data_IF_669582393611
#
_entry.id   IF_669582393611
#
_cell.length_a   1.000
_cell.length_b   1.000
_cell.length_c   1.000
_cell.angle_alpha   90.00
_cell.angle_beta   90.00
_cell.angle_gamma   90.00
#
_symmetry.space_group_name_H-M   'P 1'
#
loop_
_entity.id
_entity.type
_entity.pdbx_description
1 polymer ?
#
# COMPACT_ATOMS: atom_id res chain seq x y z
N UNK A 1 22.55 3.13 -12.41
CA UNK A 1 22.66 3.29 -12.10
C UNK A 1 22.58 2.56 -11.93
N UNK A 2 21.80 2.17 -11.42
CA UNK A 2 21.52 2.25 -12.02
C UNK A 2 21.04 1.77 -11.53
N UNK A 3 21.43 1.86 -11.82
CA UNK A 3 20.96 1.22 -11.50
C UNK A 3 20.08 1.27 -11.28
N UNK A 4 19.90 0.72 -10.35
CA UNK A 4 19.18 0.47 -10.58
C UNK A 4 18.18 0.37 -10.94
N UNK A 5 17.86 1.06 -11.32
CA UNK A 5 17.10 0.81 -11.84
C UNK A 5 16.74 -0.60 -12.27
N UNK A 6 17.34 -0.66 -13.17
CA UNK A 6 17.25 -2.28 -13.87
C UNK A 6 16.49 -3.11 -12.08
N UNK A 7 17.07 -2.77 -11.24
CA UNK A 7 16.60 -3.27 -9.76
C UNK A 7 15.29 -3.14 -9.69
N UNK A 8 14.10 -2.46 -10.40
CA UNK A 8 13.16 -2.15 -10.05
C UNK A 8 12.46 -3.41 -9.73
N UNK A 9 11.70 -3.57 -8.44
CA UNK A 9 11.49 -4.50 -7.77
C UNK A 9 9.58 -4.33 -8.55
N UNK A 10 9.25 -5.12 -9.28
CA UNK A 10 7.57 -5.41 -9.57
C UNK A 10 6.47 -5.03 -8.44
N UNK A 11 5.91 -4.43 -8.49
CA UNK A 11 4.78 -3.95 -7.68
C UNK A 11 4.10 -5.52 -6.87
N UNK A 12 4.01 -6.06 -7.54
CA UNK A 12 3.45 -7.45 -6.95
C UNK A 12 4.25 -8.14 -6.46
N UNK A 13 5.92 -7.88 -6.23
CA UNK A 13 6.79 -8.70 -5.80
C UNK A 13 6.90 -7.98 -3.89
N UNK A 14 6.58 -6.61 -4.39
CA UNK A 14 7.31 -5.86 -3.13
C UNK A 14 6.24 -6.56 -1.62
N UNK A 15 7.17 -6.34 -0.93
CA UNK A 15 6.77 -6.27 0.63
C UNK A 15 5.24 -5.38 1.02
N UNK A 16 5.71 -3.86 0.52
CA UNK A 16 4.91 -2.62 1.06
C UNK A 16 4.80 -2.17 -0.30
N UNK A 17 3.51 -1.00 -0.43
CA UNK A 17 3.40 -0.34 -1.25
C UNK A 17 3.04 0.93 -0.70
N UNK A 18 3.82 2.23 -1.57
CA UNK A 18 3.81 3.78 -0.59
C UNK A 18 2.47 3.91 -1.35
N UNK A 19 1.48 5.06 -1.36
CA UNK A 19 0.30 5.41 -1.74
C UNK A 19 0.24 5.37 -3.19
N UNK A 20 1.25 6.14 -3.75
CA UNK A 20 0.62 5.90 -5.23
C UNK A 20 0.85 4.35 -5.34
N UNK A 21 1.25 3.66 -5.09
CA UNK A 21 2.08 2.52 -5.90
C UNK A 21 0.55 1.42 -5.79
N UNK A 22 0.24 1.69 -4.42
CA UNK A 22 -1.12 1.03 -3.42
C UNK A 22 -2.32 1.51 -4.75
N UNK A 23 -2.48 3.30 -4.86
CA UNK A 23 -3.48 3.45 -5.85
C UNK A 23 -3.60 2.76 -6.59
N UNK A 24 -2.59 3.06 -7.61
CA UNK A 24 -2.68 2.52 -9.19
C UNK A 24 -2.42 0.56 -8.96
N UNK A 25 -2.11 -0.12 -8.20
CA UNK A 25 -2.31 -1.57 -7.92
C UNK A 25 -3.64 -1.78 -8.03
N UNK A 26 -4.39 -1.20 -6.99
CA UNK A 26 -5.61 -1.84 -6.22
C UNK A 26 -6.71 -0.77 -6.95
N UNK A 27 -6.61 0.08 -7.93
CA UNK A 27 -7.27 0.85 -8.59
C UNK A 27 -8.51 1.46 -7.01
N UNK A 28 -7.48 2.26 -6.55
CA UNK A 28 -8.32 2.40 -5.08
C UNK A 28 -8.13 3.98 -5.37
N UNK A 29 -8.47 5.32 -5.21
CA UNK A 29 -7.83 6.29 -5.00
C UNK A 29 -6.95 6.88 -4.33
N UNK A 30 -5.79 8.12 -3.96
CA UNK A 30 -4.76 8.11 -3.41
C UNK A 30 -5.67 8.68 -2.19
N UNK A 31 -7.16 9.62 -2.11
CA UNK A 31 -7.34 10.06 -1.03
C UNK A 31 -7.78 9.33 -0.13
N UNK A 32 -8.71 8.43 -0.93
CA UNK A 32 -9.31 7.21 -0.12
C UNK A 32 -8.27 6.04 0.80
N UNK A 33 -7.48 5.74 0.08
CA UNK A 33 -6.32 5.29 0.89
C UNK A 33 -5.32 5.74 1.72
N UNK A 34 -5.43 7.17 1.66
CA UNK A 34 -5.11 8.15 3.10
C UNK A 34 -6.33 7.51 4.00
N UNK A 35 -7.30 7.96 3.93
CA UNK A 35 -9.00 7.42 5.08
C UNK A 35 -8.60 6.12 5.10
N UNK A 36 -8.56 5.37 4.59
CA UNK A 36 -8.66 4.15 5.24
C UNK A 36 -7.45 3.81 6.15
N UNK A 37 -6.70 4.22 5.77
CA UNK A 37 -4.78 4.70 7.09
C UNK A 37 -5.57 5.36 8.07
N UNK A 38 -5.81 6.61 7.61
CA UNK A 38 -6.30 7.00 9.23
C UNK A 38 -7.44 6.66 9.82
N UNK A 39 -8.53 6.02 9.03
CA UNK A 39 -9.37 5.02 10.12
C UNK A 39 -8.77 3.52 10.70
N UNK A 40 -8.05 3.27 9.95
CA UNK A 40 -7.14 1.89 10.62
C UNK A 40 -5.56 2.07 11.05
N UNK A 41 -6.17 3.04 12.08
CA UNK A 41 -4.33 3.86 11.90
C UNK A 41 -4.15 2.39 13.32
N UNK A 42 -2.78 1.89 12.97
CA UNK A 42 -2.55 1.09 14.05
C UNK A 42 -2.86 -0.52 13.84
N UNK A 43 -3.32 -0.51 12.48
CA UNK A 43 -3.84 -1.68 12.01
C UNK A 43 -2.35 -2.57 11.33
N UNK A 44 -2.22 -4.02 11.23
CA UNK A 44 -1.06 -4.92 11.13
C UNK A 44 -0.95 -4.63 9.70
N UNK A 45 -1.74 -3.96 8.40
CA UNK A 45 -1.22 -4.07 7.05
C UNK A 45 -1.18 -2.16 6.70
N UNK A 46 -0.66 -1.49 7.95
CA UNK A 46 -0.08 -0.63 8.00
C UNK A 46 1.41 0.00 8.39
N UNK A 47 2.06 0.10 7.57
CA UNK A 47 3.51 0.15 8.20
C UNK A 47 3.94 1.78 7.96
N UNK A 48 4.46 2.48 9.03
CA UNK A 48 4.99 3.76 9.11
C UNK A 48 6.33 3.93 9.09
N UNK A 49 6.63 4.59 8.14
CA UNK A 49 7.99 4.43 7.91
C UNK A 49 8.65 6.34 8.34
N UNK A 50 8.67 6.79 9.29
CA UNK A 50 9.35 8.45 9.28
C UNK A 50 7.93 8.78 9.62
N UNK A 51 7.53 9.80 8.73
CA UNK A 51 6.22 10.26 8.33
C UNK A 51 5.49 9.98 7.01
N UNK A 52 5.97 8.55 6.79
CA UNK A 52 5.44 8.37 5.19
C UNK A 52 4.28 6.77 5.57
N UNK A 53 3.42 6.74 5.08
CA UNK A 53 2.65 5.39 5.36
C UNK A 53 2.76 4.44 3.72
N UNK A 54 2.69 2.94 4.42
CA UNK A 54 2.74 2.32 3.34
C UNK A 54 2.12 1.01 3.58
N UNK A 55 1.35 0.35 2.62
CA UNK A 55 0.54 -0.72 2.56
C UNK A 55 0.77 -2.30 2.62
N UNK A 56 1.38 -2.45 3.36
CA UNK A 56 2.15 -4.14 3.71
C UNK A 56 0.82 -5.16 3.09
N UNK A 57 1.27 -5.10 1.54
CA UNK A 57 0.58 -5.67 0.32
C UNK A 57 -0.48 -6.99 0.86
N UNK A 58 0.37 -7.93 1.39
CA UNK A 58 -0.84 -8.95 1.39
C UNK A 58 -1.44 -9.04 2.88
N UNK A 59 -1.48 -8.41 3.72
CA UNK A 59 -2.28 -7.85 4.77
C UNK A 59 -2.93 -7.22 4.39
N UNK A 60 -2.56 -6.16 3.79
CA UNK A 60 -4.17 -5.42 3.21
C UNK A 60 -5.13 -6.21 2.29
N UNK A 61 -4.59 -6.97 1.40
CA UNK A 61 -5.32 -7.33 0.69
C UNK A 61 -6.09 -8.44 1.20
N UNK A 62 -5.88 -8.97 2.45
CA UNK A 62 -6.95 -9.22 3.25
C UNK A 62 -7.66 -8.79 3.84
N UNK A 63 -7.26 -7.37 3.96
CA UNK A 63 -8.42 -6.61 4.20
C UNK A 63 -9.00 -6.25 2.94
N UNK A 64 -8.68 -6.14 2.24
CA UNK A 64 -9.71 -5.73 0.86
C UNK A 64 -10.70 -7.05 0.80
N UNK A 65 -10.28 -8.19 0.58
CA UNK A 65 -10.59 -9.45 0.12
C UNK A 65 -12.44 -9.75 1.35
N UNK A 66 -12.22 -9.08 2.38
CA UNK A 66 -12.61 -9.33 3.56
C UNK A 66 -14.62 -7.40 3.92
N UNK A 67 -13.89 -6.92 2.59
CA UNK A 67 -14.70 -5.97 2.66
C UNK A 67 -14.96 -5.21 0.98
N UNK A 68 -16.48 -5.75 0.91
CA UNK A 68 -17.26 -5.18 0.26
C UNK A 68 -17.43 -3.67 -0.78
N UNK A 69 -17.20 -3.15 -0.37
CA UNK A 69 -17.04 -1.44 -0.32
C UNK A 69 -16.33 -0.57 0.32
N UNK A 70 -15.62 0.51 -0.73
CA UNK A 70 -14.30 0.55 -0.87
C UNK A 70 -14.60 2.43 -0.42
#
# INVERSE_FOLDING_TARGET
>A
MSKNTEKAIPVWEKYSLNVPEAAEYYGIGEKRLRQIANENEGADFILKVGSHIRFKRKMFEDYLNETNTI
#
